data_IF_651621896899
#
_entry.id   IF_651621896899
#
_cell.length_a   1.000
_cell.length_b   1.000
_cell.length_c   1.000
_cell.angle_alpha   90.00
_cell.angle_beta   90.00
_cell.angle_gamma   90.00
#
_symmetry.space_group_name_H-M   'P 1'
#
loop_
_entity.id
_entity.type
_entity.pdbx_description
1 polymer ?
#
# COMPACT_ATOMS: atom_id res chain seq x y z
N UNK A 1 4.75 -15.48 5.20
CA UNK A 1 4.86 -14.26 5.13
C UNK A 1 3.40 -13.69 5.71
N UNK A 2 2.74 -13.51 5.10
CA UNK A 2 1.44 -12.37 5.71
C UNK A 2 1.05 -12.81 6.89
N UNK A 3 1.13 -14.34 7.57
CA UNK A 3 0.75 -14.57 8.79
C UNK A 3 1.64 -14.28 9.67
N UNK A 4 3.12 -13.83 9.89
CA UNK A 4 4.24 -13.58 10.40
C UNK A 4 3.62 -11.49 10.46
N UNK A 5 3.55 -11.09 9.30
CA UNK A 5 3.08 -9.64 9.53
C UNK A 5 1.96 -9.66 10.39
N UNK A 6 0.86 -10.25 9.99
CA UNK A 6 0.03 -10.12 10.67
C UNK A 6 -0.08 -10.63 12.14
N UNK A 7 0.94 -11.34 13.23
CA UNK A 7 1.46 -11.63 13.91
C UNK A 7 2.60 -10.44 14.69
N UNK A 8 3.19 -9.33 13.69
CA UNK A 8 4.05 -8.83 14.02
C UNK A 8 2.80 -7.30 14.28
N UNK A 9 2.44 -7.01 13.65
CA UNK A 9 1.19 -6.44 13.80
C UNK A 9 0.48 -6.02 14.85
N UNK A 10 0.01 -7.74 15.53
CA UNK A 10 -0.73 -8.12 16.72
C UNK A 10 0.37 -7.70 17.90
N UNK A 11 1.93 -8.26 18.02
CA UNK A 11 2.53 -7.62 19.01
C UNK A 11 3.02 -6.51 19.59
N UNK A 12 3.04 -6.04 18.19
CA UNK A 12 2.81 -4.11 18.09
C UNK A 12 1.54 -3.53 18.59
N UNK A 13 0.42 -3.83 18.22
CA UNK A 13 -0.67 -3.52 18.93
C UNK A 13 -0.89 -4.02 20.49
N UNK A 14 -0.51 -5.17 20.82
CA UNK A 14 -0.45 -5.83 22.45
C UNK A 14 1.01 -4.60 23.19
N UNK A 15 1.44 -4.03 23.07
CA UNK A 15 2.49 -3.23 23.62
C UNK A 15 2.09 -2.08 23.18
N UNK A 16 1.81 -1.42 21.95
CA UNK A 16 1.62 0.16 21.97
C UNK A 16 -0.20 0.64 22.00
N UNK A 17 -1.04 -0.47 22.09
CA UNK A 17 -2.55 -0.31 22.15
C UNK A 17 -3.26 0.14 20.60
N UNK A 18 -2.24 -0.06 19.91
CA UNK A 18 -2.21 0.75 18.90
C UNK A 18 -1.72 0.28 17.01
N UNK A 19 -1.86 -0.11 16.35
CA UNK A 19 -1.43 -0.15 15.18
C UNK A 19 -0.64 0.71 14.77
N UNK A 20 0.79 0.70 14.29
CA UNK A 20 1.37 1.77 13.61
C UNK A 20 0.78 2.38 12.78
N UNK A 21 1.28 3.36 12.95
CA UNK A 21 1.48 4.93 11.40
C UNK A 21 2.17 4.70 10.29
N UNK A 22 1.53 4.86 9.29
CA UNK A 22 2.46 4.38 7.85
C UNK A 22 3.05 5.77 7.50
N UNK A 23 3.53 6.73 8.39
CA UNK A 23 4.30 7.80 8.40
C UNK A 23 5.31 8.49 9.66
N UNK A 24 6.19 8.04 9.67
CA UNK A 24 7.27 8.46 10.55
C UNK A 24 8.25 9.23 9.97
N UNK A 25 8.18 10.75 10.42
CA UNK A 25 9.14 11.65 9.82
C UNK A 25 10.88 11.40 10.38
N UNK A 26 11.77 10.86 9.07
CA UNK A 26 13.09 10.99 9.32
C UNK A 26 13.88 12.33 9.26
N UNK A 27 13.30 12.65 7.92
CA UNK A 27 14.43 14.01 7.36
C UNK A 27 13.36 14.88 7.45
N UNK A 28 14.19 16.19 6.76
CA UNK A 28 13.17 17.60 6.83
C UNK A 28 11.95 17.80 5.35
N UNK A 29 12.28 17.09 4.57
CA UNK A 29 11.48 16.98 3.60
C UNK A 29 9.94 15.74 3.89
N UNK A 30 8.74 15.93 3.13
CA UNK A 30 7.78 15.48 3.62
C UNK A 30 7.70 13.98 3.10
N UNK A 31 8.93 13.78 2.40
CA UNK A 31 8.84 12.39 1.63
C UNK A 31 10.08 11.59 1.97
N UNK A 32 10.32 12.18 3.45
CA UNK A 32 11.62 11.61 3.84
C UNK A 32 10.83 10.54 4.92
N UNK A 33 10.16 9.91 5.03
CA UNK A 33 9.39 9.13 6.13
C UNK A 33 9.80 7.37 6.10
N UNK A 34 9.25 7.16 7.26
CA UNK A 34 9.32 5.39 7.43
C UNK A 34 7.70 4.95 7.55
N UNK A 35 7.72 3.73 6.82
CA UNK A 35 6.22 3.37 6.67
C UNK A 35 6.27 2.48 7.99
N UNK A 36 4.74 2.17 7.65
CA UNK A 36 4.41 1.25 9.36
C UNK A 36 4.95 -0.54 9.24
N UNK A 37 5.61 -0.86 8.11
CA UNK A 37 6.75 -1.96 8.42
C UNK A 37 8.14 -1.58 8.93
N UNK A 38 8.59 -0.42 9.39
CA UNK A 38 9.81 -0.44 10.22
C UNK A 38 9.03 -0.57 11.32
N UNK A 39 7.72 0.12 11.63
CA UNK A 39 7.64 0.06 13.09
C UNK A 39 7.35 -1.77 13.61
N UNK A 40 6.69 -2.80 12.79
CA UNK A 40 7.04 -3.77 13.17
C UNK A 40 8.33 -4.68 13.33
N UNK A 41 9.59 -4.32 12.76
CA UNK A 41 10.54 -5.09 12.67
C UNK A 41 10.92 -5.69 14.14
N UNK A 42 11.12 -5.32 15.18
CA UNK A 42 11.35 -5.81 16.48
C UNK A 42 10.18 -7.09 17.06
N UNK A 43 9.13 -7.08 15.98
CA UNK A 43 7.80 -7.96 16.61
C UNK A 43 7.83 -9.17 15.09
N UNK A 44 9.11 -9.16 14.18
CA UNK A 44 9.52 -9.99 13.28
C UNK A 44 10.95 -10.32 12.84
N UNK A 45 11.46 -10.55 14.33
CA UNK A 45 12.96 -10.76 14.31
C UNK A 45 13.97 -9.72 13.91
N UNK A 46 13.92 -8.24 13.24
CA UNK A 46 15.00 -8.03 13.06
C UNK A 46 14.84 -6.99 14.01
N UNK A 47 15.37 -6.96 15.06
CA UNK A 47 15.39 -6.32 16.27
C UNK A 47 16.87 -5.48 15.61
N UNK A 48 17.79 -6.13 15.38
CA UNK A 48 18.88 -5.58 15.22
C UNK A 48 19.33 -4.59 14.07
N UNK A 49 17.99 -4.53 13.42
CA UNK A 49 17.76 -4.15 12.35
C UNK A 49 17.17 -2.44 12.92
N UNK A 50 16.03 -2.47 13.69
CA UNK A 50 15.55 -1.84 14.67
C UNK A 50 16.97 -1.17 15.41
N UNK A 51 17.26 -1.64 16.05
CA UNK A 51 17.96 -1.30 17.18
C UNK A 51 19.05 -0.37 15.94
N UNK A 52 19.70 -0.58 15.15
CA UNK A 52 20.66 0.20 14.50
C UNK A 52 20.32 1.41 13.97
N UNK A 53 18.94 1.58 14.02
CA UNK A 53 17.82 2.89 12.86
C UNK A 53 17.82 3.65 14.13
N UNK A 54 17.58 3.62 15.69
CA UNK A 54 17.10 3.83 16.73
C UNK A 54 17.62 5.89 16.46
N UNK A 55 19.52 5.52 16.89
CA UNK A 55 20.34 6.57 16.53
C UNK A 55 20.13 7.47 15.75
N UNK A 56 19.73 7.07 14.18
CA UNK A 56 19.62 7.38 13.40
C UNK A 56 18.32 8.15 12.51
N UNK A 57 17.25 7.71 13.41
CA UNK A 57 15.75 8.23 13.00
C UNK A 57 15.81 9.88 12.42
N UNK A 58 16.81 10.25 12.50
CA UNK A 58 16.98 12.01 11.95
C UNK A 58 17.69 12.19 10.46
N UNK A 59 18.31 10.65 9.84
CA UNK A 59 18.98 10.95 8.94
C UNK A 59 18.59 10.44 8.40
N UNK A 60 17.66 10.65 7.04
CA UNK A 60 17.57 9.88 6.27
C UNK A 60 18.16 9.51 4.91
N UNK A 61 19.51 10.05 4.69
CA UNK A 61 20.79 9.34 3.68
C UNK A 61 20.94 8.25 4.62
N UNK A 62 21.60 8.44 5.90
CA UNK A 62 21.42 7.11 6.61
C UNK A 62 20.61 5.98 6.72
N UNK A 63 19.48 6.35 7.23
CA UNK A 63 18.18 5.07 6.92
C UNK A 63 17.89 4.90 5.73
N UNK A 64 18.14 5.01 4.76
CA UNK A 64 17.67 5.16 3.46
C UNK A 64 19.27 4.23 2.79
N UNK A 65 19.79 4.24 3.32
CA UNK A 65 21.25 3.11 2.77
C UNK A 65 21.67 2.25 3.66
N UNK A 66 21.18 2.11 4.99
CA UNK A 66 21.43 1.56 6.04
C UNK A 66 19.91 0.24 6.40
N UNK A 67 18.75 0.70 6.63
CA UNK A 67 17.77 0.40 6.32
C UNK A 67 17.16 -0.37 5.43
N UNK A 68 16.50 0.76 4.53
CA UNK A 68 15.60 0.42 3.52
C UNK A 68 16.24 -0.49 2.54
N UNK A 69 17.93 -0.34 2.56
CA UNK A 69 18.37 -1.32 1.08
C UNK A 69 18.70 -2.58 1.85
N UNK A 70 18.53 -3.02 3.20
CA UNK A 70 18.66 -4.06 3.89
C UNK A 70 17.62 -5.01 2.78
N UNK A 71 17.73 -6.24 2.27
CA UNK A 71 16.41 -7.58 2.08
C UNK A 71 16.23 -7.77 2.97
N UNK A 72 14.68 -8.39 3.03
CA UNK A 72 14.20 -8.55 3.74
C UNK A 72 12.72 -9.74 3.52
N UNK A 73 13.24 -10.94 3.63
CA UNK A 73 12.45 -11.94 2.75
C UNK A 73 10.57 -12.16 3.46
N UNK A 74 10.98 -11.65 4.56
CA UNK A 74 9.46 -11.57 5.45
C UNK A 74 8.43 -10.29 4.46
N UNK A 75 9.25 -9.84 3.86
CA UNK A 75 8.38 -8.22 2.88
C UNK A 75 7.94 -8.98 1.67
N UNK A 76 9.13 -10.39 0.93
CA UNK A 76 8.89 -10.27 -0.60
C UNK A 76 7.88 -11.70 -0.62
N UNK A 77 7.57 -11.91 -1.51
CA UNK A 77 6.43 -12.57 -2.01
C UNK A 77 6.75 -13.82 -3.02
N UNK A 78 7.19 -15.23 -2.60
CA UNK A 78 7.76 -16.49 -3.56
C UNK A 78 7.27 -16.06 -5.15
N UNK A 79 6.57 -16.06 -5.22
CA UNK A 79 5.23 -15.89 -6.81
C UNK A 79 5.61 -14.41 -7.51
N UNK A 80 6.10 -13.84 -7.05
CA UNK A 80 6.35 -12.37 -7.15
C UNK A 80 7.53 -12.37 -8.20
N UNK A 81 8.22 -11.55 -9.07
CA UNK A 81 9.27 -11.41 -9.62
C UNK A 81 9.96 -10.42 -8.52
N UNK A 82 11.32 -10.42 -8.71
CA UNK A 82 12.42 -9.62 -7.75
C UNK A 82 11.94 -7.90 -8.24
N UNK A 83 12.03 -7.06 -6.80
CA UNK A 83 12.16 -5.90 -7.61
C UNK A 83 13.28 -5.17 -8.37
N UNK A 84 12.99 -4.26 -9.08
CA UNK A 84 14.64 -3.43 -9.49
C UNK A 84 15.30 -3.16 -8.62
N UNK A 85 16.31 -2.93 -8.91
CA UNK A 85 17.54 -2.72 -7.86
C UNK A 85 17.88 -1.04 -8.14
N UNK A 86 18.31 -0.32 -6.84
CA UNK A 86 18.95 1.07 -6.85
C UNK A 86 19.57 1.17 -8.28
N UNK A 87 20.79 0.17 -9.09
CA UNK A 87 21.24 0.15 -9.96
C UNK A 87 20.86 0.23 -11.26
N UNK A 88 18.96 -0.27 -11.38
CA UNK A 88 18.38 0.36 -11.99
C UNK A 88 17.54 1.31 -12.58
N UNK A 89 17.37 1.81 -11.41
CA UNK A 89 16.54 2.68 -11.05
C UNK A 89 16.48 3.72 -9.62
N UNK A 90 16.85 4.94 -10.20
CA UNK A 90 17.23 5.71 -9.05
C UNK A 90 16.62 5.42 -7.47
N UNK A 91 15.32 5.01 -7.00
CA UNK A 91 14.80 4.84 -6.22
C UNK A 91 14.73 3.57 -6.15
N UNK A 92 15.43 2.05 -6.30
CA UNK A 92 15.23 0.77 -6.72
C UNK A 92 16.10 0.46 -4.53
N UNK A 93 15.42 -1.00 -4.83
CA UNK A 93 15.61 -1.41 -3.75
C UNK A 93 15.70 -2.51 -3.50
N UNK A 94 15.30 -3.19 -2.39
CA UNK A 94 15.64 -4.82 -2.48
C UNK A 94 13.94 -5.64 -2.17
N UNK A 95 13.19 -4.76 -2.79
CA UNK A 95 11.75 -4.78 -2.56
C UNK A 95 10.61 -5.01 -1.86
N UNK A 96 9.35 -5.03 -2.15
CA UNK A 96 8.16 -5.42 -1.07
C UNK A 96 7.14 -5.91 -2.11
N UNK A 97 6.55 -7.39 -1.62
CA UNK A 97 5.07 -7.42 -1.97
C UNK A 97 4.28 -7.48 -1.13
N UNK A 98 3.91 -6.62 0.06
CA UNK A 98 3.03 -6.86 0.78
C UNK A 98 2.90 -4.90 1.36
N UNK A 99 1.79 -4.93 1.51
CA UNK A 99 1.35 -3.50 1.75
C UNK A 99 0.22 -3.43 2.44
N UNK A 100 0.13 -2.16 3.09
CA UNK A 100 -1.30 -2.10 4.02
C UNK A 100 -2.32 -0.90 4.10
N UNK A 101 -2.86 -2.15 3.95
CA UNK A 101 -4.63 -1.24 3.49
C UNK A 101 -4.79 0.41 4.61
N UNK A 102 -4.98 0.77 3.58
CA UNK A 102 -5.50 2.51 3.56
C UNK A 102 -7.04 2.21 3.78
N UNK A 103 -7.64 1.13 3.02
CA UNK A 103 -9.25 1.28 3.04
C UNK A 103 -9.51 1.86 1.61
N UNK A 104 -11.00 1.92 1.33
CA UNK A 104 -11.92 1.90 0.00
C UNK A 104 -12.05 3.01 -0.58
N UNK A 105 -11.29 4.09 0.02
CA UNK A 105 -11.17 5.50 -0.38
C UNK A 105 -10.48 5.64 -1.52
N UNK A 106 -10.46 6.53 -2.53
CA UNK A 106 -9.73 6.98 -4.06
C UNK A 106 -8.46 7.76 -3.21
N UNK A 107 -8.69 8.73 -2.27
CA UNK A 107 -7.65 9.63 -1.33
C UNK A 107 -6.37 8.41 -0.58
N UNK A 108 -5.35 8.79 -1.09
CA UNK A 108 -3.76 8.33 -0.60
C UNK A 108 -2.89 9.36 0.53
N UNK A 109 -2.06 10.06 0.80
CA UNK A 109 -0.98 9.96 1.53
C UNK A 109 -1.85 11.29 2.47
N UNK A 110 -2.25 12.00 2.13
CA UNK A 110 -3.06 13.23 2.36
C UNK A 110 -4.51 13.37 3.02
N UNK A 111 -4.95 11.86 3.18
CA UNK A 111 -6.15 12.20 3.63
C UNK A 111 -6.18 12.38 4.86
N UNK A 112 -5.52 12.24 5.96
CA UNK A 112 -5.50 12.49 7.49
C UNK A 112 -6.74 11.30 7.92
N UNK A 113 -7.48 11.94 8.31
CA UNK A 113 -9.43 10.79 9.38
C UNK A 113 -9.54 10.09 7.99
N UNK A 114 -9.98 10.86 6.79
CA UNK A 114 -10.37 10.32 5.64
C UNK A 114 -9.73 9.10 5.16
N UNK A 115 -9.11 8.79 5.78
CA UNK A 115 -8.73 7.00 5.59
C UNK A 115 -9.24 5.85 6.39
N UNK A 116 -10.17 5.08 5.91
CA UNK A 116 -11.35 4.16 6.24
C UNK A 116 -11.40 2.65 6.36
N UNK A 117 -9.56 2.65 6.06
CA UNK A 117 -8.92 1.30 6.79
C UNK A 117 -8.43 1.33 8.06
N UNK A 118 -7.80 0.20 8.21
CA UNK A 118 -7.09 -0.43 9.77
C UNK A 118 -5.66 0.67 10.07
N UNK A 119 -4.82 0.83 8.89
CA UNK A 119 -3.95 1.73 8.65
C UNK A 119 -4.39 3.24 7.73
N UNK A 120 -3.32 4.36 8.47
CA UNK A 120 -3.56 5.50 8.08
C UNK A 120 -1.79 6.15 7.75
N UNK A 121 -1.77 6.94 7.35
CA UNK A 121 -0.62 8.02 7.57
C UNK A 121 -0.16 8.70 8.79
N UNK A 122 -0.68 9.82 9.11
CA UNK A 122 -0.39 10.54 10.39
C UNK A 122 -1.83 9.93 11.38
N UNK A 123 -2.40 9.20 11.11
CA UNK A 123 -3.80 9.16 12.43
C UNK A 123 -3.14 7.07 12.95
N UNK A 124 -2.83 7.15 14.33
CA UNK A 124 -3.18 5.77 14.88
C UNK A 124 -4.58 5.27 14.98
N UNK A 125 -4.58 3.80 14.52
CA UNK A 125 -5.90 3.31 14.69
C UNK A 125 -5.67 1.90 15.69
N UNK A 126 -6.74 1.43 16.53
CA UNK A 126 -6.72 0.42 17.12
C UNK A 126 -7.70 -0.69 16.99
N UNK A 127 -7.86 -1.51 17.19
CA UNK A 127 -8.47 -2.59 17.49
C UNK A 127 -9.91 -2.27 17.61
N UNK A 128 -10.35 -1.71 18.42
CA UNK A 128 -11.09 -0.94 19.11
C UNK A 128 -12.48 0.16 18.01
N UNK A 129 -11.21 0.83 16.97
CA UNK A 129 -12.06 1.25 16.21
C UNK A 129 -12.14 0.54 14.69
N UNK A 130 -11.87 -1.06 15.39
CA UNK A 130 -12.98 -1.62 13.69
C UNK A 130 -13.57 -1.96 13.97
N UNK A 131 -14.96 -1.46 13.73
CA UNK A 131 -16.28 -2.01 14.02
C UNK A 131 -17.13 -2.47 13.23
N UNK A 132 -16.51 -2.72 11.92
CA UNK A 132 -17.20 -3.82 11.61
C UNK A 132 -17.00 -5.43 11.72
N UNK A 133 -15.99 -5.23 12.59
CA UNK A 133 -15.29 -6.23 12.69
C UNK A 133 -13.84 -6.96 12.02
N UNK A 134 -12.82 -7.39 13.12
CA UNK A 134 -11.12 -7.48 12.80
C UNK A 134 -11.24 -8.75 11.58
N UNK A 135 -12.22 -9.85 11.74
CA UNK A 135 -12.28 -10.59 11.08
C UNK A 135 -12.73 -10.51 9.35
N UNK A 136 -13.46 -8.89 9.12
CA UNK A 136 -14.09 -8.70 7.88
C UNK A 136 -13.54 -7.43 7.99
N UNK A 137 -12.23 -6.82 8.40
CA UNK A 137 -11.60 -5.63 7.67
C UNK A 137 -9.76 -6.09 6.96
N UNK A 138 -9.86 -5.75 6.37
CA UNK A 138 -8.65 -6.05 4.97
C UNK A 138 -7.41 -5.62 5.96
N UNK A 139 -6.49 -5.83 6.80
CA UNK A 139 -5.29 -5.37 7.31
C UNK A 139 -4.17 -5.05 6.39
N UNK A 140 -3.76 -6.47 5.28
CA UNK A 140 -3.06 -6.20 4.46
C UNK A 140 -2.70 -6.72 3.05
N UNK A 141 -2.17 -6.56 2.04
CA UNK A 141 -2.54 -7.65 0.64
C UNK A 141 -1.43 -7.62 -0.02
N UNK A 142 -1.64 -8.35 -0.81
CA UNK A 142 -0.32 -8.19 -1.79
C UNK A 142 0.09 -6.76 -3.33
N UNK A 143 1.51 -6.91 -3.26
CA UNK A 143 1.64 -5.94 -4.55
C UNK A 143 2.58 -6.12 -5.06
N UNK A 144 2.70 -6.19 -6.59
CA UNK A 144 3.48 -6.54 -7.80
C UNK A 144 4.55 -4.92 -7.23
N UNK A 145 5.73 -5.56 -7.38
CA UNK A 145 6.43 -4.15 -8.20
C UNK A 145 6.61 -3.99 -9.10
N UNK A 146 7.02 -2.64 -9.70
CA UNK A 146 7.05 -1.82 -10.88
C UNK A 146 8.41 -2.66 -11.34
N UNK A 147 8.65 -2.10 -13.06
CA UNK A 147 9.46 -3.31 -13.78
C UNK A 147 10.78 -2.35 -13.68
N UNK A 148 10.84 -1.03 -13.35
CA UNK A 148 11.87 -0.43 -13.22
C UNK A 148 12.43 0.57 -14.49
N UNK A 149 11.44 0.24 -15.12
CA UNK A 149 11.68 0.45 -16.73
C UNK A 149 11.98 2.37 -16.57
N UNK A 150 13.15 2.62 -17.23
CA UNK A 150 12.91 4.59 -18.31
C UNK A 150 12.74 4.35 -19.35
N UNK A 151 11.96 5.84 -20.10
CA UNK A 151 11.95 6.26 -20.90
C UNK A 151 10.03 6.20 -20.65
N UNK A 152 9.29 5.88 -22.34
CA UNK A 152 8.23 6.95 -22.48
C UNK A 152 6.67 5.54 -22.49
N UNK A 153 7.01 4.18 -22.13
CA UNK A 153 5.74 3.79 -21.73
C UNK A 153 5.99 2.88 -20.52
N UNK A 154 5.15 2.78 -19.27
CA UNK A 154 5.21 1.78 -18.13
C UNK A 154 4.98 0.74 -18.88
N UNK A 155 4.76 -0.20 -17.92
CA UNK A 155 4.47 -1.92 -18.37
C UNK A 155 2.74 -2.18 -16.94
N UNK A 156 1.85 -2.53 -17.61
CA UNK A 156 0.64 -3.43 -17.13
C UNK A 156 0.81 -4.64 -17.10
N UNK A 157 0.68 -5.21 -15.64
CA UNK A 157 0.46 -4.92 -14.51
C UNK A 157 1.24 -4.34 -13.80
N UNK A 158 2.80 -4.17 -13.72
CA UNK A 158 3.52 -4.04 -12.89
C UNK A 158 3.68 -2.40 -11.92
N UNK A 159 3.67 -1.52 -13.21
CA UNK A 159 3.75 0.00 -13.35
C UNK A 159 2.36 0.94 -12.78
N UNK A 160 2.73 1.43 -11.81
CA UNK A 160 1.53 2.91 -11.23
C UNK A 160 1.52 3.92 -12.52
N UNK A 161 0.41 4.70 -13.51
CA UNK A 161 0.29 4.96 -14.44
C UNK A 161 -0.59 6.16 -13.72
N UNK A 162 0.12 7.55 -13.95
CA UNK A 162 -0.40 8.78 -13.79
C UNK A 162 -1.58 9.25 -14.91
N UNK A 163 -2.57 9.93 -14.17
CA UNK A 163 -3.85 10.40 -15.03
C UNK A 163 -4.01 11.76 -14.16
N UNK A 164 -4.87 12.74 -15.02
CA UNK A 164 -5.42 13.95 -14.29
C UNK A 164 -6.42 13.71 -12.93
N UNK A 165 -6.08 14.45 -11.88
CA UNK A 165 -6.61 14.84 -10.66
C UNK A 165 -8.31 14.94 -11.03
N UNK A 166 -8.38 15.17 -12.04
CA UNK A 166 -10.24 16.23 -12.13
C UNK A 166 -10.74 14.42 -12.05
N UNK A 167 -10.37 13.34 -12.89
CA UNK A 167 -11.14 11.95 -12.85
C UNK A 167 -11.25 11.35 -11.05
N UNK A 168 -10.20 11.73 -10.38
CA UNK A 168 -10.26 11.23 -8.95
C UNK A 168 -11.00 12.49 -8.28
N UNK A 169 -11.54 13.63 -8.77
CA UNK A 169 -12.05 14.89 -7.39
C UNK A 169 -13.52 14.45 -8.31
N UNK A 170 -13.79 13.87 -9.57
CA UNK A 170 -15.50 13.92 -9.91
C UNK A 170 -16.04 12.85 -9.20
N UNK A 171 -15.05 11.99 -8.65
CA UNK A 171 -15.72 10.59 -8.26
C UNK A 171 -16.92 10.68 -6.55
N UNK A 172 -18.38 10.68 -7.11
CA UNK A 172 -19.11 11.15 -6.44
C UNK A 172 -18.51 10.54 -4.86
N UNK A 173 -18.82 9.14 -4.35
CA UNK A 173 -18.62 8.81 -3.35
C UNK A 173 -16.77 8.22 -3.48
N UNK A 174 -16.30 9.02 -2.33
CA UNK A 174 -14.62 8.70 -2.39
C UNK A 174 -14.39 7.27 -1.88
N UNK A 175 -14.97 6.75 -0.99
CA UNK A 175 -15.11 5.98 -0.56
C UNK A 175 -15.73 4.25 -0.76
N UNK A 176 -16.54 4.85 -1.87
CA UNK A 176 -17.34 3.69 -2.82
C UNK A 176 -17.24 4.24 -4.06
N UNK A 177 -16.46 4.19 -4.48
CA UNK A 177 -16.19 4.49 -6.29
C UNK A 177 -16.83 3.52 -6.86
N UNK A 178 -17.90 4.07 -7.81
CA UNK A 178 -18.76 3.29 -8.69
C UNK A 178 -17.58 2.41 -10.18
N UNK A 179 -18.08 1.31 -10.41
CA UNK A 179 -17.61 0.63 -11.83
C UNK A 179 -17.42 1.37 -12.79
N UNK A 180 -18.23 2.64 -12.87
CA UNK A 180 -18.09 3.11 -14.43
C UNK A 180 -17.12 4.35 -13.92
N UNK A 181 -16.85 5.06 -12.77
CA UNK A 181 -15.83 6.09 -12.81
C UNK A 181 -14.11 5.15 -12.47
N UNK A 182 -14.55 4.03 -11.54
CA UNK A 182 -13.27 3.03 -12.04
C UNK A 182 -12.45 2.85 -13.34
N UNK A 183 -13.54 3.11 -13.93
CA UNK A 183 -13.41 2.49 -15.85
C UNK A 183 -12.92 3.29 -16.54
N UNK A 184 -13.25 4.75 -15.91
CA UNK A 184 -13.06 5.96 -16.47
C UNK A 184 -11.42 6.23 -16.40
N UNK A 185 -11.01 6.59 -14.87
CA UNK A 185 -9.64 6.42 -14.19
C UNK A 185 -8.76 5.44 -14.66
N UNK A 186 -9.28 4.07 -15.27
CA UNK A 186 -8.28 2.98 -15.01
C UNK A 186 -8.38 3.41 -16.84
N UNK A 187 -9.03 3.45 -17.45
CA UNK A 187 -9.01 4.12 -19.09
C UNK A 187 -7.99 4.75 -19.61
N UNK A 188 -8.34 6.05 -18.89
CA UNK A 188 -7.31 6.79 -19.01
C UNK A 188 -5.72 7.15 -18.61
N UNK A 189 -5.29 5.92 -17.25
CA UNK A 189 -4.54 5.31 -17.07
C UNK A 189 -3.76 4.25 -17.68
N UNK A 190 -4.48 3.65 -18.75
CA UNK A 190 -3.71 2.93 -19.24
C UNK A 190 -3.97 3.50 -21.23
N UNK A 191 -4.26 4.06 -21.56
CA UNK A 191 -4.37 4.34 -23.09
C UNK A 191 -3.55 6.02 -23.29
N UNK A 192 -4.07 6.70 -21.75
CA UNK A 192 -3.59 8.50 -21.91
C UNK A 192 -2.85 8.65 -20.84
N UNK A 193 -2.10 7.92 -20.14
CA UNK A 193 -1.45 8.54 -19.14
C UNK A 193 -0.42 9.79 -18.94
N UNK A 194 -0.62 10.43 -18.46
CA UNK A 194 0.42 11.54 -18.00
C UNK A 194 1.81 11.63 -17.88
N UNK A 195 2.09 10.63 -17.49
CA UNK A 195 3.10 9.75 -16.75
C UNK A 195 3.28 8.27 -16.32
N UNK A 196 3.98 7.85 -15.60
CA UNK A 196 4.39 7.10 -15.17
C UNK A 196 4.96 6.52 -13.97
N UNK A 197 4.97 5.50 -13.08
CA UNK A 197 5.97 5.33 -12.28
C UNK A 197 6.45 4.33 -12.14
N UNK A 198 7.81 3.43 -12.36
CA UNK A 198 8.26 1.76 -12.29
C UNK A 198 9.14 1.64 -11.04
N UNK A 199 8.95 2.21 -10.06
CA UNK A 199 10.05 2.11 -8.78
C UNK A 199 8.77 1.89 -7.18
N UNK A 200 7.38 1.50 -7.78
CA UNK A 200 6.67 0.84 -6.62
C UNK A 200 7.33 -0.65 -5.98
N UNK A 201 6.16 -0.57 -5.05
CA UNK A 201 7.19 -1.62 -4.02
C UNK A 201 8.83 -2.23 -4.33
N UNK A 202 9.69 -1.40 -4.40
CA UNK A 202 11.31 -1.02 -4.16
C UNK A 202 11.40 -1.47 -2.44
N UNK A 203 10.93 -0.63 -1.97
CA UNK A 203 11.68 0.09 -1.21
C UNK A 203 10.29 -0.18 0.08
N UNK A 204 10.92 -1.39 1.12
CA UNK A 204 9.74 -1.95 2.10
C UNK A 204 9.40 -1.29 3.41
N UNK A 205 10.01 0.28 3.90
CA UNK A 205 10.09 0.64 4.66
C UNK A 205 10.12 2.25 4.45
N UNK A 206 9.34 2.19 2.69
CA UNK A 206 9.66 3.52 2.58
C UNK A 206 8.07 4.03 2.77
N UNK A 207 6.98 4.99 3.41
CA UNK A 207 6.06 5.43 3.51
C UNK A 207 4.87 5.75 2.27
N UNK A 208 5.64 5.61 0.84
CA UNK A 208 4.86 6.37 0.01
C UNK A 208 3.73 5.39 -0.54
N UNK A 209 2.68 5.71 -0.79
CA UNK A 209 1.65 5.02 -1.42
C UNK A 209 2.17 3.59 -2.84
N UNK A 210 2.43 3.84 -3.06
CA UNK A 210 2.92 3.20 -4.12
C UNK A 210 4.31 1.99 -3.49
N UNK A 211 4.19 1.92 -2.07
CA UNK A 211 5.53 1.46 -2.03
C UNK A 211 5.07 0.37 -0.46
N UNK A 212 4.17 0.86 0.35
CA UNK A 212 3.66 0.54 1.52
C UNK A 212 1.80 0.13 1.79
N UNK A 213 1.04 0.51 1.04
CA UNK A 213 0.17 0.52 1.03
C UNK A 213 -0.60 0.09 -0.18
N UNK A 214 -1.79 0.09 0.24
CA UNK A 214 -3.41 -0.92 -0.65
C UNK A 214 -4.36 -0.53 -0.45
N UNK A 215 -5.28 0.35 -1.39
CA UNK A 215 -6.63 0.59 -1.41
C UNK A 215 -7.11 -0.74 -1.94
N UNK A 216 -8.66 -0.53 -1.62
CA UNK A 216 -9.79 -1.62 -1.99
C UNK A 216 -10.83 -0.75 -3.01
N UNK A 217 -10.15 0.33 -3.32
CA UNK A 217 -10.83 0.92 -4.13
C UNK A 217 -11.54 0.25 -5.58
N UNK A 218 -10.71 -0.22 -5.73
CA UNK A 218 -10.71 -1.40 -6.61
C UNK A 218 -10.72 -2.78 -6.42
N UNK A 219 -11.12 -3.97 -7.18
CA UNK A 219 -11.10 -5.45 -7.20
C UNK A 219 -9.33 -5.94 -7.20
N UNK A 220 -9.36 -7.30 -6.47
CA UNK A 220 -7.91 -7.70 -6.19
C UNK A 220 -7.56 -7.80 -8.05
N UNK A 221 -6.46 -7.61 -8.66
CA UNK A 221 -5.68 -7.95 -9.86
C UNK A 221 -6.64 -6.83 -10.73
N UNK A 222 -6.99 -5.49 -10.91
CA UNK A 222 -7.89 -5.00 -11.00
C UNK A 222 -7.28 -4.77 -12.79
N UNK A 223 -8.37 -5.10 -13.82
CA UNK A 223 -8.12 -5.03 -15.22
C UNK A 223 -7.72 -3.68 -15.80
N UNK A 224 -7.41 -2.67 -14.85
CA UNK A 224 -6.76 -1.78 -14.97
C UNK A 224 -5.12 -1.53 -14.58
N UNK A 225 -4.64 -0.48 -15.23
CA UNK A 225 -3.33 -0.55 -13.95
C UNK A 225 -3.36 0.67 -12.80
N UNK A 226 -2.77 0.41 -11.75
CA UNK A 226 -2.62 0.66 -10.52
C UNK A 226 -2.38 2.30 -11.08
N UNK A 227 -3.26 3.81 -10.41
CA UNK A 227 -3.57 4.70 -11.11
C UNK A 227 -3.30 5.37 -10.22
N UNK A 228 -2.44 6.89 -10.07
CA UNK A 228 -2.49 7.59 -8.96
C UNK A 228 -3.11 9.02 -10.02
N UNK A 229 -3.47 10.33 -9.28
CA UNK A 229 -3.61 11.58 -9.84
C UNK A 229 -2.33 12.24 -10.65
N UNK A 230 -2.35 13.43 -10.50
CA UNK A 230 -1.44 14.45 -10.89
C UNK A 230 0.08 14.30 -10.56
N UNK A 231 1.01 13.63 -10.76
CA UNK A 231 2.68 13.36 -10.49
C UNK A 231 2.86 14.78 -9.76
N UNK A 232 3.19 14.75 -8.35
CA UNK A 232 3.44 15.78 -7.70
C UNK A 232 5.16 16.70 -8.52
N UNK A 233 5.41 17.70 -8.66
CA UNK A 233 6.36 18.59 -9.24
C UNK A 233 7.55 18.15 -7.87
N UNK A 234 8.50 17.39 -8.56
CA UNK A 234 9.68 16.80 -7.80
C UNK A 234 9.62 15.29 -7.69
N UNK A 235 8.88 14.30 -8.11
CA UNK A 235 8.99 13.13 -8.47
C UNK A 235 9.31 12.57 -7.28
N UNK A 236 9.36 12.46 -6.08
CA UNK A 236 9.56 11.96 -4.76
C UNK A 236 8.01 11.97 -4.03
N UNK A 237 7.10 12.77 -4.57
CA UNK A 237 5.82 12.39 -3.21
C UNK A 237 4.65 11.57 -3.93
N UNK A 238 4.09 10.58 -3.12
CA UNK A 238 2.88 9.92 -4.22
C UNK A 238 1.43 11.26 -4.04
N UNK A 239 0.61 10.89 -5.03
CA UNK A 239 -0.59 11.68 -5.27
C UNK A 239 -1.53 11.96 -4.06
N UNK A 240 -1.98 12.43 -4.12
CA UNK A 240 -3.30 12.96 -3.50
C UNK A 240 -4.45 11.98 -3.38
N UNK A 241 -4.85 11.30 -4.42
CA UNK A 241 -5.75 10.58 -4.75
C UNK A 241 -4.87 9.48 -5.53
N UNK A 242 -5.46 8.14 -5.57
CA UNK A 242 -5.20 7.03 -6.30
C UNK A 242 -5.89 5.84 -5.99
N UNK A 243 -5.75 4.64 -7.07
CA UNK A 243 -6.06 3.39 -6.96
C UNK A 243 -5.14 2.60 -7.08
N UNK A 244 -4.90 1.58 -5.92
CA UNK A 244 -3.56 0.90 -5.57
C UNK A 244 -4.31 -0.52 -4.75
N UNK A 245 -4.59 -1.30 -5.69
CA UNK A 245 -5.74 -2.39 -5.81
C UNK A 245 -4.56 -3.32 -5.57
N UNK A 246 -5.05 -4.55 -4.60
CA UNK A 246 -4.20 -5.42 -4.38
C UNK A 246 -3.71 -6.33 -5.52
N UNK A 247 -2.65 -6.80 -5.99
CA UNK A 247 -2.08 -7.47 -6.90
C UNK A 247 -0.97 -8.71 -6.84
N UNK A 248 -1.66 -9.66 -7.10
CA UNK A 248 -0.46 -11.00 -7.01
C UNK A 248 -0.34 -11.66 -8.36
N UNK A 249 1.00 -12.60 -8.19
CA UNK A 249 0.47 -13.49 -9.69
C UNK A 249 0.18 -15.04 -9.46
N UNK A 250 -0.88 -14.67 -8.19
CA UNK A 250 -1.63 -16.25 -8.08
C UNK A 250 -2.55 -16.11 -8.47
N UNK A 251 -3.27 -17.31 -9.25
CA UNK A 251 -4.19 -17.89 -10.27
C UNK A 251 -5.52 -17.21 -9.63
N UNK A 252 -6.09 -16.06 -10.33
CA UNK A 252 -7.55 -15.50 -9.85
C UNK A 252 -7.70 -14.97 -8.67
N UNK A 253 -7.14 -14.55 -7.90
CA UNK A 253 -6.43 -13.75 -6.90
C UNK A 253 -5.91 -13.47 -6.12
N UNK A 254 -5.70 -12.97 -4.67
CA UNK A 254 -4.73 -12.29 -4.03
C UNK A 254 -5.03 -13.27 -2.45
N UNK A 255 -3.84 -12.97 -1.87
CA UNK A 255 -4.02 -13.30 -0.43
C UNK A 255 -4.46 -12.36 0.39
N UNK A 256 -5.36 -12.01 1.37
CA UNK A 256 -5.57 -11.04 2.58
C UNK A 256 -5.59 -11.67 4.08
N UNK A 257 -4.80 -10.50 4.35
CA UNK A 257 -4.30 -10.93 6.03
C UNK A 257 -5.60 -9.30 6.21
N UNK A 258 -6.19 -10.20 7.20
CA UNK A 258 -7.46 -9.82 7.79
C UNK A 258 -6.97 -9.09 9.11
N UNK A 259 -7.87 -8.42 9.59
CA UNK A 259 -7.94 -7.50 11.24
C UNK A 259 -7.35 -8.30 12.20
N UNK A 260 -8.19 -9.84 11.98
CA UNK A 260 -7.89 -10.26 13.14
C UNK A 260 -6.85 -11.24 13.40
N UNK A 261 -5.52 -11.53 11.86
CA UNK A 261 -4.46 -11.88 11.53
C UNK A 261 -5.06 -13.21 10.70
N UNK A 262 -6.07 -13.59 10.31
CA UNK A 262 -6.12 -14.26 9.76
C UNK A 262 -6.05 -14.38 8.42
N UNK A 263 -5.71 -15.10 7.25
CA UNK A 263 -5.27 -15.21 6.02
C UNK A 263 -6.49 -15.72 5.09
N UNK A 264 -7.16 -14.87 4.33
CA UNK A 264 -8.00 -15.94 3.09
C UNK A 264 -7.20 -15.61 1.81
N UNK A 265 -7.99 -16.10 0.96
CA UNK A 265 -7.51 -16.11 -0.89
C UNK A 265 -8.99 -15.02 -1.00
N UNK A 266 -8.77 -13.82 -1.59
CA UNK A 266 -9.57 -13.27 -2.00
C UNK A 266 -9.62 -12.91 -3.84
N UNK A 267 -10.69 -14.00 -4.49
CA UNK A 267 -10.56 -13.72 -5.80
C UNK A 267 -10.83 -12.63 -6.46
N UNK A 268 -10.13 -12.56 -8.24
CA UNK A 268 -10.53 -11.18 -8.74
C UNK A 268 -11.59 -10.80 -9.20
N UNK A 269 -12.57 -11.72 -8.88
CA UNK A 269 -14.32 -11.99 -9.30
C UNK A 269 -14.92 -11.46 -8.10
N UNK A 270 -14.30 -11.10 -6.58
CA UNK A 270 -15.46 -10.75 -5.79
C UNK A 270 -16.26 -9.54 -6.16
N UNK A 271 -17.15 -9.45 -5.71
CA UNK A 271 -17.98 -8.45 -6.15
C UNK A 271 -17.46 -7.16 -5.66
N UNK A 272 -17.45 -6.02 -6.46
CA UNK A 272 -16.76 -4.91 -6.29
C UNK A 272 -16.97 -3.78 -4.89
N UNK A 273 -18.48 -3.82 -4.16
CA UNK A 273 -18.83 -3.18 -2.86
C UNK A 273 -18.61 -4.28 -1.86
N UNK A 274 -18.92 -5.58 -2.08
CA UNK A 274 -18.69 -6.29 -1.30
C UNK A 274 -16.73 -6.47 -0.82
N UNK A 275 -15.48 -5.92 -1.81
CA UNK A 275 -14.42 -5.76 -1.67
C UNK A 275 -14.11 -3.95 -0.85
N UNK A 276 -14.73 -3.42 -1.25
CA UNK A 276 -14.51 -1.76 -0.62
C UNK A 276 -15.03 -2.13 0.66
N UNK A 277 -15.93 -2.69 1.03
CA UNK A 277 -16.72 -2.78 2.32
C UNK A 277 -15.26 -3.84 3.20
N UNK A 278 -14.79 -5.00 2.67
CA UNK A 278 -13.55 -5.93 3.02
C UNK A 278 -12.89 -4.35 3.34
N UNK A 279 -12.07 -3.25 3.08
CA UNK A 279 -11.30 -2.74 3.25
C UNK A 279 -11.33 -1.29 4.19
N UNK A 280 -13.10 -0.95 4.15
CA UNK A 280 -13.48 -0.16 5.13
C UNK A 280 -13.63 -0.46 6.52
N UNK A 281 -13.46 0.44 7.48
CA UNK A 281 -13.11 -0.40 8.99
C UNK A 281 -14.60 -0.17 9.93
N UNK A 282 -15.43 0.51 9.12
CA UNK A 282 -16.45 1.29 9.83
C UNK A 282 -17.89 1.56 8.95
N UNK A 283 -18.31 1.11 8.40
CA UNK A 283 -19.43 1.70 7.15
C UNK A 283 -20.77 0.91 8.24
N UNK A 284 -20.20 -0.35 8.95
CA UNK A 284 -21.68 -0.96 9.71
C UNK A 284 -22.26 -1.85 9.07
N UNK A 285 -21.87 -2.25 7.72
CA UNK A 285 -22.60 -3.37 6.68
C UNK A 285 -22.13 -4.46 6.43
N UNK A 286 -23.15 -5.50 6.36
CA UNK A 286 -22.33 -6.56 6.10
C UNK A 286 -21.84 -7.36 4.79
N UNK A 287 -20.42 -8.01 5.37
CA UNK A 287 -19.88 -8.74 4.32
C UNK A 287 -20.48 -9.75 3.00
N UNK A 288 -20.61 -9.61 1.96
CA UNK A 288 -21.04 -10.79 0.99
C UNK A 288 -20.11 -11.31 0.88
N UNK A 289 -19.66 -12.75 -0.52
CA UNK A 289 -19.52 -13.60 -0.23
C UNK A 289 -17.94 -13.10 -1.07
N UNK A 290 -16.88 -13.33 -0.76
CA UNK A 290 -15.54 -13.25 -0.98
C UNK A 290 -14.83 -14.19 -1.89
#
# INVERSE_FOLDING_TARGET
NLKQLGLGMHNYHDTFKVFPRNYIPVGGNAWEALSASYSILPFIEQNNLYDSAQPNLKNWSWIRSNVMERPLEVYLCPSSPGAPTSATIGWGGPGTNYAWSTGSSVETVWAGDRFNGMIAYSVHRNMASVTDGLSNTLLASEVLSGTGQSGSSGRYPYDIFYTNNGLFTSVANRDFPTQAELDAIGSAAKNSPSGFRANNGTLWAWYAAGQSTVTTAATPNWQWPSAGGDCCPGGAHDWGYGIIPPRSMHPGGVNALLGDGSVRFVTSTVNLLTFQRLGNRQDGQPLGDL
#
